data_IF_930546961667
#
_entry.id   IF_930546961667
#
_cell.length_a   1.000
_cell.length_b   1.000
_cell.length_c   1.000
_cell.angle_alpha   90.00
_cell.angle_beta   90.00
_cell.angle_gamma   90.00
#
_symmetry.space_group_name_H-M   'P 1'
#
loop_
_entity.id
_entity.type
_entity.pdbx_description
1 polymer ?
#
# COMPACT_ATOMS: atom_id res chain seq x y z
N UNK A 1 -66.98 -19.75 -25.03
CA UNK A 1 -66.00 -19.71 -24.75
C UNK A 1 -64.88 -19.32 -24.87
N UNK A 2 -64.57 -17.80 -25.35
CA UNK A 2 -64.51 -16.88 -24.06
C UNK A 2 -63.20 -17.30 -23.20
N UNK A 3 -61.62 -16.33 -23.13
CA UNK A 3 -61.40 -15.43 -23.36
C UNK A 3 -60.18 -14.77 -23.73
N UNK A 4 -59.75 -14.27 -24.85
CA UNK A 4 -59.60 -12.61 -24.62
C UNK A 4 -58.31 -12.77 -23.94
N UNK A 5 -57.14 -12.33 -23.84
CA UNK A 5 -56.65 -11.27 -24.03
C UNK A 5 -54.61 -11.46 -23.84
N UNK A 6 -53.90 -10.77 -24.28
CA UNK A 6 -53.69 -9.75 -25.19
C UNK A 6 -51.97 -9.48 -25.03
N UNK A 7 -51.61 -8.82 -26.73
CA UNK A 7 -50.06 -8.35 -26.96
C UNK A 7 -49.80 -7.56 -25.48
N UNK A 8 -48.07 -7.51 -25.19
CA UNK A 8 -47.63 -6.12 -24.59
C UNK A 8 -46.65 -6.77 -25.69
N UNK A 9 -45.76 -6.27 -27.08
CA UNK A 9 -44.47 -5.77 -27.19
C UNK A 9 -43.51 -4.86 -26.45
N UNK A 10 -43.03 -5.04 -25.58
CA UNK A 10 -42.63 -3.95 -25.06
C UNK A 10 -40.76 -3.99 -25.75
N UNK A 11 -40.37 -3.04 -26.73
CA UNK A 11 -39.19 -3.09 -27.11
C UNK A 11 -38.91 -1.75 -25.73
N UNK A 12 -38.16 -2.24 -24.55
CA UNK A 12 -37.68 -1.38 -23.51
C UNK A 12 -35.74 -1.16 -24.06
N UNK A 13 -35.90 -0.24 -24.94
CA UNK A 13 -34.60 1.15 -25.20
C UNK A 13 -33.74 0.88 -24.02
N UNK A 14 -32.42 0.91 -23.74
CA UNK A 14 -31.94 0.86 -22.36
C UNK A 14 -31.71 2.70 -22.75
N UNK A 15 -32.81 3.24 -21.32
CA UNK A 15 -32.45 4.48 -20.90
C UNK A 15 -31.56 5.14 -21.18
N UNK A 16 -31.26 6.35 -22.04
CA UNK A 16 -29.80 7.05 -21.87
C UNK A 16 -30.29 8.05 -20.70
N UNK A 17 -29.91 8.23 -19.40
CA UNK A 17 -29.79 8.74 -18.60
C UNK A 17 -28.76 10.02 -18.74
N UNK A 18 -28.78 10.57 -19.72
CA UNK A 18 -27.58 11.71 -19.59
C UNK A 18 -27.40 12.35 -17.95
N UNK A 19 -26.49 12.08 -17.14
CA UNK A 19 -25.97 12.37 -16.38
C UNK A 19 -24.79 12.60 -16.01
N UNK A 20 -24.19 14.03 -15.87
CA UNK A 20 -22.79 14.11 -15.66
C UNK A 20 -21.37 13.51 -15.60
N UNK A 21 -20.96 14.02 -17.18
CA UNK A 21 -19.67 13.64 -17.59
C UNK A 21 -18.89 14.16 -16.76
N UNK A 22 -17.73 13.21 -15.59
CA UNK A 22 -16.54 13.82 -14.27
C UNK A 22 -16.12 12.16 -14.36
N UNK A 23 -15.98 11.52 -15.41
CA UNK A 23 -15.30 10.55 -15.90
C UNK A 23 -13.75 10.90 -15.46
N UNK A 24 -13.21 10.21 -14.23
CA UNK A 24 -12.02 10.34 -13.72
C UNK A 24 -11.47 8.85 -14.00
N UNK A 25 -11.16 8.57 -15.72
CA UNK A 25 -10.49 7.28 -16.06
C UNK A 25 -9.29 6.45 -14.47
N UNK A 26 -9.92 6.25 -13.72
CA UNK A 26 -9.49 6.14 -12.09
C UNK A 26 -9.67 4.59 -11.77
N UNK A 27 -10.64 3.91 -12.06
CA UNK A 27 -11.41 2.79 -11.21
C UNK A 27 -10.16 1.77 -10.86
N UNK A 28 -9.09 1.53 -11.86
CA UNK A 28 -7.87 0.63 -11.75
C UNK A 28 -6.84 0.58 -10.84
N UNK A 29 -6.83 2.14 -10.42
CA UNK A 29 -5.54 2.70 -9.54
C UNK A 29 -6.01 1.82 -8.10
N UNK A 30 -6.33 1.02 -7.54
CA UNK A 30 -6.79 0.48 -6.38
C UNK A 30 -6.86 -1.16 -6.58
N UNK A 31 -6.65 -1.43 -7.27
CA UNK A 31 -7.24 -2.92 -7.48
C UNK A 31 -6.42 -3.96 -6.95
N UNK A 32 -4.88 -3.59 -7.14
CA UNK A 32 -3.86 -4.60 -6.20
C UNK A 32 -2.91 -3.70 -5.23
N UNK A 33 -3.11 -4.92 -3.66
CA UNK A 33 -1.93 -4.52 -3.07
C UNK A 33 -0.09 -4.69 -3.45
N UNK A 34 -0.14 -3.15 -3.73
CA UNK A 34 1.70 -3.35 -4.25
C UNK A 34 2.59 -3.81 -3.12
N UNK A 35 3.18 -4.96 -3.48
CA UNK A 35 4.43 -5.66 -2.54
C UNK A 35 5.88 -5.57 -3.01
N UNK A 36 6.80 -5.11 -2.32
CA UNK A 36 8.27 -4.97 -3.37
C UNK A 36 8.51 -6.06 -2.72
N UNK A 37 9.38 -6.90 -3.00
CA UNK A 37 10.55 -7.64 -2.24
C UNK A 37 11.96 -7.43 -3.06
N UNK A 38 12.68 -7.30 -1.73
CA UNK A 38 14.22 -6.70 -2.31
C UNK A 38 15.35 -7.93 -1.08
N UNK A 39 15.54 -8.62 -2.53
CA UNK A 39 16.59 -9.89 -2.03
C UNK A 39 16.90 -10.06 -3.04
N UNK A 40 18.68 -10.70 -3.24
CA UNK A 40 19.62 -11.21 -4.13
C UNK A 40 19.57 -12.26 -4.55
N UNK A 41 18.53 -13.28 -3.89
CA UNK A 41 18.25 -14.59 -4.14
C UNK A 41 17.31 -14.79 -4.92
N UNK A 42 17.11 -15.49 -6.23
CA UNK A 42 16.02 -15.02 -7.10
C UNK A 42 14.98 -15.90 -6.61
N UNK A 43 15.35 -17.47 -6.05
CA UNK A 43 14.56 -18.09 -5.48
C UNK A 43 13.75 -18.04 -4.03
N UNK A 44 13.90 -16.64 -3.74
CA UNK A 44 13.27 -16.61 -2.21
C UNK A 44 11.99 -15.44 -3.18
N UNK A 45 12.70 -14.95 -4.53
CA UNK A 45 10.92 -13.67 -5.09
C UNK A 45 9.97 -15.70 -5.28
N UNK A 46 10.77 -16.27 -5.81
CA UNK A 46 9.77 -17.11 -6.32
C UNK A 46 8.93 -17.82 -5.02
N UNK A 47 9.59 -18.39 -3.96
CA UNK A 47 8.84 -18.86 -2.91
C UNK A 47 7.94 -18.03 -2.47
N UNK A 48 8.24 -16.39 -2.55
CA UNK A 48 7.47 -15.96 -1.88
C UNK A 48 6.04 -15.69 -2.36
N UNK A 49 6.26 -15.64 -3.82
CA UNK A 49 5.23 -15.89 -4.91
C UNK A 49 4.17 -16.72 -5.06
N UNK A 50 5.03 -17.84 -4.51
CA UNK A 50 3.76 -18.85 -4.56
C UNK A 50 3.80 -19.63 -3.29
N UNK A 51 3.98 -18.88 -1.98
CA UNK A 51 3.39 -18.94 -0.94
C UNK A 51 2.46 -17.63 -0.60
N UNK A 52 2.09 -16.69 -1.63
CA UNK A 52 1.13 -15.82 -1.13
C UNK A 52 -0.02 -15.96 -2.99
N UNK A 53 0.06 -17.26 -3.36
CA UNK A 53 -0.48 -17.40 -4.69
C UNK A 53 -2.07 -17.63 -4.18
N UNK A 54 -2.67 -16.54 -4.44
CA UNK A 54 -4.44 -16.36 -4.24
C UNK A 54 -4.64 -15.77 -3.01
N UNK A 55 -3.47 -14.92 -2.29
CA UNK A 55 -4.06 -14.22 -1.33
C UNK A 55 -4.59 -13.12 -1.48
N UNK A 56 -5.63 -12.98 -1.03
CA UNK A 56 -6.35 -11.76 -1.45
C UNK A 56 -6.86 -11.21 0.55
N UNK A 57 -6.71 -9.88 0.72
CA UNK A 57 -6.98 -8.40 1.58
C UNK A 57 -7.92 -7.24 1.19
N UNK A 58 -9.12 -7.22 1.48
CA UNK A 58 -9.67 -6.65 1.45
C UNK A 58 -10.25 -6.22 0.19
N UNK A 59 -10.90 -7.21 -0.72
CA UNK A 59 -10.85 -7.68 -2.28
C UNK A 59 -10.17 -7.29 -2.94
N UNK A 60 -9.20 -7.45 -2.51
CA UNK A 60 -7.73 -7.29 -3.38
C UNK A 60 -6.54 -8.30 -3.48
N UNK A 61 -5.96 -8.50 -4.62
CA UNK A 61 -4.77 -9.30 -4.84
C UNK A 61 -3.60 -8.85 -4.69
N UNK A 62 -2.84 -9.57 -4.68
CA UNK A 62 -1.25 -8.83 -4.99
C UNK A 62 -0.60 -8.31 -6.19
N UNK A 63 -0.23 -7.53 -5.85
CA UNK A 63 0.71 -6.85 -7.55
C UNK A 63 2.15 -7.24 -6.65
N UNK A 64 3.54 -8.02 -7.39
CA UNK A 64 4.70 -7.90 -7.22
C UNK A 64 5.20 -7.28 -7.47
N UNK A 65 6.52 -6.54 -7.10
CA UNK A 65 7.38 -5.83 -7.71
C UNK A 65 8.93 -6.25 -7.09
N UNK A 66 9.77 -6.62 -7.78
CA UNK A 66 11.12 -7.67 -7.64
C UNK A 66 12.69 -6.79 -8.02
N UNK A 67 13.14 -6.68 -7.13
CA UNK A 67 14.49 -5.71 -6.60
C UNK A 67 15.51 -7.38 -6.46
N UNK A 68 16.84 -7.33 -7.21
CA UNK A 68 17.82 -7.98 -6.38
C UNK A 68 18.82 -6.95 -5.85
N UNK A 69 18.68 -5.89 -5.60
CA UNK A 69 19.68 -4.66 -5.24
C UNK A 69 19.02 -3.69 -4.73
N UNK A 70 19.43 -3.04 -4.03
CA UNK A 70 19.29 -1.67 -2.83
C UNK A 70 18.79 -0.50 -3.84
N UNK A 71 19.55 -0.43 -4.89
CA UNK A 71 19.70 0.32 -5.82
C UNK A 71 18.76 0.28 -7.12
N UNK A 72 18.34 -1.05 -7.29
CA UNK A 72 17.02 -1.42 -7.82
C UNK A 72 15.96 -1.14 -7.28
N UNK A 73 16.01 -1.35 -5.95
CA UNK A 73 14.89 -0.89 -5.42
C UNK A 73 14.16 0.31 -4.78
N UNK A 74 15.62 1.32 -4.71
CA UNK A 74 15.40 2.62 -4.78
C UNK A 74 14.59 3.16 -6.15
N UNK A 75 15.18 2.53 -7.28
CA UNK A 75 14.60 2.98 -8.58
C UNK A 75 12.76 2.80 -9.11
N UNK A 76 12.43 2.02 -8.23
CA UNK A 76 10.89 1.13 -8.18
C UNK A 76 10.37 1.96 -7.35
N UNK A 77 11.10 1.92 -6.34
CA UNK A 77 10.14 3.07 -5.08
C UNK A 77 10.88 4.86 -5.26
N UNK A 78 11.37 5.12 -6.34
CA UNK A 78 11.06 6.30 -6.85
C UNK A 78 9.89 6.31 -8.19
N UNK A 79 9.43 5.30 -8.93
CA UNK A 79 8.58 5.21 -10.05
C UNK A 79 7.12 4.98 -8.52
N UNK A 80 7.05 4.43 -8.07
CA UNK A 80 6.13 3.56 -7.49
C UNK A 80 5.49 4.13 -5.72
N UNK A 81 4.89 5.03 -5.91
CA UNK A 81 4.83 5.55 -4.29
C UNK A 81 3.88 4.89 -3.44
N UNK A 82 2.94 4.21 -4.20
CA UNK A 82 1.54 3.66 -3.30
C UNK A 82 2.34 2.08 -3.10
N UNK A 83 3.85 1.56 -2.99
CA UNK A 83 3.87 0.29 -2.34
C UNK A 83 3.54 0.30 -0.98
N UNK A 84 2.75 -0.71 -0.45
CA UNK A 84 2.02 -1.00 0.73
C UNK A 84 3.47 -2.05 1.61
N UNK A 85 3.41 -2.73 1.17
CA UNK A 85 4.61 -3.81 1.87
C UNK A 85 5.70 -3.70 0.86
N UNK A 86 7.08 -3.49 1.78
CA UNK A 86 8.56 -3.96 1.70
C UNK A 86 8.90 -5.35 2.29
N UNK A 87 9.18 -6.10 1.77
CA UNK A 87 9.83 -8.04 2.36
C UNK A 87 11.17 -7.33 1.70
N UNK A 88 12.43 -7.14 2.71
CA UNK A 88 13.54 -6.71 2.46
C UNK A 88 14.73 -7.35 2.85
N UNK A 89 15.71 -8.19 2.32
CA UNK A 89 16.46 -8.96 2.95
C UNK A 89 17.84 -7.76 3.07
N UNK A 90 18.04 -8.26 4.52
CA UNK A 90 19.18 -7.17 5.24
C UNK A 90 20.50 -7.00 4.80
N UNK A 91 20.97 -8.70 3.97
CA UNK A 91 22.27 -8.99 3.84
C UNK A 91 21.96 -9.15 2.09
N UNK A 92 22.60 -8.09 1.05
CA UNK A 92 22.85 -8.62 -0.01
C UNK A 92 24.32 -7.75 -0.41
N UNK A 93 24.43 -6.91 -1.48
CA UNK A 93 25.57 -6.12 -1.97
C UNK A 93 26.65 -5.98 -0.24
N UNK A 94 26.24 -5.50 0.58
CA UNK A 94 26.76 -5.42 2.10
C UNK A 94 25.89 -6.31 2.98
N UNK A 95 26.56 -6.15 4.18
CA UNK A 95 26.50 -6.67 5.43
C UNK A 95 24.78 -5.80 5.90
N UNK A 96 25.33 -4.64 5.58
CA UNK A 96 23.83 -3.20 6.23
C UNK A 96 22.77 -2.93 4.97
N UNK A 97 23.19 -3.66 3.59
CA UNK A 97 22.60 -3.28 2.38
C UNK A 97 21.19 -2.61 2.67
N UNK A 98 20.42 -3.81 3.28
CA UNK A 98 18.89 -3.71 3.43
C UNK A 98 18.61 -2.21 4.92
N UNK A 99 19.33 -2.37 5.61
CA UNK A 99 19.64 -1.54 6.82
C UNK A 99 19.73 0.55 6.14
N UNK A 100 20.52 -0.07 5.18
CA UNK A 100 20.55 1.45 4.72
C UNK A 100 19.30 1.57 3.13
N UNK A 101 18.68 0.87 3.05
CA UNK A 101 17.17 0.97 2.16
C UNK A 101 16.43 1.87 3.01
N UNK A 102 16.42 1.10 4.30
CA UNK A 102 15.14 1.66 5.11
C UNK A 102 15.70 2.95 5.64
N UNK A 103 16.58 3.25 6.14
CA UNK A 103 17.30 4.76 6.37
C UNK A 103 16.70 5.46 4.88
N UNK A 104 17.13 4.89 3.82
CA UNK A 104 16.59 5.91 2.73
C UNK A 104 15.39 6.62 2.51
N UNK A 105 14.63 5.33 2.78
CA UNK A 105 12.85 4.91 2.77
C UNK A 105 12.61 6.54 3.72
N UNK A 106 12.63 6.12 4.85
CA UNK A 106 12.12 6.96 5.83
C UNK A 106 13.01 8.51 5.73
N UNK A 107 14.38 8.50 5.65
CA UNK A 107 14.83 9.78 5.94
C UNK A 107 15.04 10.53 4.37
N UNK A 108 14.97 10.44 2.99
CA UNK A 108 15.02 10.71 2.20
C UNK A 108 14.31 10.79 1.51
N UNK A 109 13.50 9.80 1.49
CA UNK A 109 12.01 9.55 0.61
C UNK A 109 10.53 10.16 1.66
N UNK A 110 10.98 10.23 2.99
CA UNK A 110 10.14 10.68 3.90
C UNK A 110 8.71 9.56 3.95
N UNK A 111 8.48 8.48 3.25
CA UNK A 111 8.00 7.46 3.15
C UNK A 111 7.74 6.91 4.56
N UNK A 112 6.61 7.33 5.52
CA UNK A 112 6.48 6.35 7.13
C UNK A 112 5.46 5.71 7.13
N UNK A 113 4.54 5.53 5.77
CA UNK A 113 2.99 4.79 5.86
C UNK A 113 3.51 3.67 5.05
N UNK A 114 4.40 3.58 4.17
CA UNK A 114 4.89 1.62 3.80
C UNK A 114 5.51 0.94 4.92
N UNK A 115 4.71 -0.18 5.28
CA UNK A 115 5.19 -0.86 5.64
C UNK A 115 6.63 -1.89 5.16
N UNK A 116 7.47 -2.44 6.11
CA UNK A 116 8.89 -2.63 5.72
C UNK A 116 9.02 -4.04 6.36
N UNK A 117 9.06 -5.21 6.18
CA UNK A 117 9.72 -6.62 7.40
C UNK A 117 10.70 -6.47 6.40
N UNK A 118 11.90 -6.53 7.86
CA UNK A 118 13.01 -7.33 7.53
C UNK A 118 12.93 -8.80 7.44
N UNK A 119 13.91 -8.98 6.77
CA UNK A 119 14.39 -10.54 6.68
C UNK A 119 16.02 -10.61 6.79
N UNK A 120 16.14 -12.07 7.20
CA UNK A 120 18.00 -12.44 7.01
C UNK A 120 17.65 -14.02 7.06
N UNK A 121 18.87 -14.14 6.69
CA UNK A 121 19.38 -15.55 6.76
C UNK A 121 20.39 -16.17 7.69
N UNK A 122 20.96 -14.72 8.11
CA UNK A 122 21.90 -15.01 9.74
C UNK A 122 21.90 -13.73 10.40
N UNK A 123 21.14 -13.89 11.65
CA UNK A 123 21.49 -12.65 12.84
C UNK A 123 22.51 -12.38 12.99
N UNK A 124 23.04 -11.78 13.38
CA UNK A 124 24.58 -11.24 13.62
C UNK A 124 24.40 -9.91 14.11
N UNK A 125 24.16 -8.91 13.58
CA UNK A 125 24.36 -7.56 13.71
C UNK A 125 24.15 -6.59 14.95
N UNK A 126 22.91 -7.18 15.14
CA UNK A 126 21.97 -6.05 16.27
C UNK A 126 20.86 -7.25 16.86
N UNK A 127 20.59 -7.17 18.18
CA UNK A 127 19.62 -7.63 18.46
C UNK A 127 18.13 -7.11 17.75
N UNK A 128 17.22 -7.98 17.18
CA UNK A 128 16.30 -7.86 16.71
C UNK A 128 15.24 -6.46 16.99
N UNK A 129 15.22 -6.08 18.30
CA UNK A 129 14.71 -5.06 18.69
C UNK A 129 14.95 -3.97 18.69
N UNK A 130 16.50 -3.85 18.78
CA UNK A 130 16.89 -2.51 18.35
C UNK A 130 17.28 -1.79 17.25
N UNK A 131 17.01 -3.29 16.15
CA UNK A 131 16.65 -2.57 14.56
C UNK A 131 15.01 -1.81 14.28
N UNK A 132 14.61 -2.91 14.80
CA UNK A 132 13.04 -2.05 14.96
C UNK A 132 13.08 -0.96 15.51
N UNK A 133 13.10 -0.79 16.27
CA UNK A 133 13.11 0.67 17.17
C UNK A 133 13.75 1.76 16.02
N UNK A 134 15.23 1.61 16.17
CA UNK A 134 15.84 2.89 15.64
C UNK A 134 15.68 2.90 14.09
N UNK A 135 14.86 2.18 13.33
CA UNK A 135 14.94 1.98 11.66
C UNK A 135 13.26 1.91 11.13
N UNK A 136 12.85 2.09 12.45
CA UNK A 136 10.63 2.39 12.16
C UNK A 136 10.83 1.24 11.57
N UNK A 137 10.73 -0.04 11.08
CA UNK A 137 9.95 -0.94 10.51
C UNK A 137 9.31 -2.06 11.19
N UNK A 138 8.30 -2.40 10.69
CA UNK A 138 7.28 -3.48 11.20
C UNK A 138 7.30 -4.51 11.65
N UNK A 139 8.36 -5.53 11.05
CA UNK A 139 8.69 -6.52 11.46
C UNK A 139 10.18 -7.16 11.36
N UNK A 140 10.74 -7.79 12.24
CA UNK A 140 12.06 -8.53 11.62
C UNK A 140 12.06 -9.81 12.05
N UNK A 141 12.64 -10.92 10.94
CA UNK A 141 11.99 -12.13 10.66
C UNK A 141 13.40 -13.03 10.40
N UNK A 142 13.65 -14.14 10.50
CA UNK A 142 14.50 -14.90 10.35
C UNK A 142 14.39 -15.52 8.99
N UNK A 143 14.86 -15.79 7.58
CA UNK A 143 14.50 -16.47 6.66
C UNK A 143 13.90 -17.71 6.29
N UNK A 144 14.78 -18.37 7.59
CA UNK A 144 14.32 -20.11 7.49
C UNK A 144 12.96 -20.36 8.70
N UNK A 145 12.34 -19.08 9.45
CA UNK A 145 11.00 -19.85 10.16
C UNK A 145 10.03 -19.17 9.25
N UNK A 146 10.13 -19.09 8.00
CA UNK A 146 8.69 -18.21 7.41
C UNK A 146 8.19 -19.18 6.61
N UNK A 147 7.55 -20.19 7.06
CA UNK A 147 6.87 -21.03 6.59
C UNK A 147 5.66 -20.10 5.76
N UNK A 148 4.92 -20.68 4.73
CA UNK A 148 3.68 -20.20 3.86
C UNK A 148 2.71 -19.92 4.74
N UNK A 149 2.18 -20.69 6.04
CA UNK A 149 1.26 -20.07 6.93
C UNK A 149 1.55 -18.78 7.52
N UNK A 150 2.86 -18.71 8.14
CA UNK A 150 3.32 -17.87 9.10
C UNK A 150 3.48 -16.12 8.22
N UNK A 151 3.86 -16.15 7.00
CA UNK A 151 4.24 -14.98 5.56
C UNK A 151 2.55 -14.82 5.33
N UNK A 152 1.87 -15.61 5.32
CA UNK A 152 0.48 -15.60 4.72
C UNK A 152 -0.16 -14.54 5.96
N UNK A 153 0.03 -15.07 7.75
CA UNK A 153 -0.74 -13.69 8.65
C UNK A 153 0.32 -13.01 8.90
N UNK A 154 1.53 -12.93 8.80
CA UNK A 154 2.35 -11.63 8.68
C UNK A 154 1.92 -10.78 7.49
N UNK A 155 1.96 -10.91 6.03
CA UNK A 155 1.05 -9.99 5.21
C UNK A 155 -0.71 -9.70 5.23
N UNK A 156 -1.31 -10.27 6.08
CA UNK A 156 -2.40 -10.36 6.90
C UNK A 156 -2.57 -8.86 7.31
N UNK A 157 -1.98 -9.34 8.57
CA UNK A 157 -1.26 -8.22 9.81
C UNK A 157 -0.81 -6.60 9.48
N UNK A 158 0.09 -7.18 7.92
CA UNK A 158 0.75 -5.79 7.74
C UNK A 158 0.15 -4.96 6.64
N UNK A 159 -0.60 -5.91 5.85
CA UNK A 159 -1.31 -4.95 4.79
C UNK A 159 -3.06 -4.32 5.65
N UNK A 160 -3.39 -4.62 6.94
CA UNK A 160 -3.95 -4.34 7.13
C UNK A 160 -3.27 -2.76 8.13
N UNK A 161 -2.86 -2.96 8.92
CA UNK A 161 -1.88 -1.81 9.51
C UNK A 161 -1.35 -0.85 8.38
N UNK A 162 -1.04 -1.12 7.24
CA UNK A 162 -0.75 -0.19 5.61
C UNK A 162 -2.59 0.55 5.83
N UNK A 163 -3.64 -0.22 5.81
CA UNK A 163 -5.12 0.50 4.87
C UNK A 163 -5.28 1.57 6.37
N UNK A 164 -4.86 0.84 7.36
CA UNK A 164 -5.62 1.73 9.41
C UNK A 164 -5.22 2.81 8.96
N UNK A 165 -3.15 3.03 8.83
CA UNK A 165 -2.46 4.23 9.02
C UNK A 165 -2.91 4.91 7.59
N UNK A 166 -3.12 5.00 6.62
CA UNK A 166 -3.60 5.46 5.32
C UNK A 166 -5.09 6.28 5.79
N UNK A 167 -5.87 5.66 6.44
CA UNK A 167 -7.09 5.90 6.48
C UNK A 167 -7.21 7.15 7.76
N UNK A 168 -5.97 6.91 8.64
CA UNK A 168 -5.81 7.93 9.66
C UNK A 168 -5.02 9.21 8.72
N UNK A 169 -4.15 9.06 7.84
CA UNK A 169 -3.62 10.17 7.42
C UNK A 169 -4.87 10.85 7.09
N UNK A 170 -5.64 10.39 6.02
CA UNK A 170 -6.68 11.09 4.89
C UNK A 170 -7.50 11.71 5.86
N UNK A 171 -7.97 11.13 7.22
CA UNK A 171 -8.68 11.49 8.25
C UNK A 171 -7.80 13.47 9.01
N UNK A 172 -6.68 12.86 9.29
CA UNK A 172 -5.83 13.98 9.56
C UNK A 172 -5.78 15.24 8.52
N UNK A 173 -5.37 14.63 7.27
CA UNK A 173 -5.64 16.05 6.20
C UNK A 173 -7.14 16.25 6.35
N UNK A 174 -7.90 15.48 5.81
CA UNK A 174 -9.39 16.43 5.78
C UNK A 174 -9.71 17.25 7.01
N UNK A 175 -9.46 17.31 8.11
CA UNK A 175 -9.84 17.67 9.60
C UNK A 175 -8.98 19.26 9.30
N UNK A 176 -7.27 19.20 9.01
CA UNK A 176 -6.61 20.22 8.48
C UNK A 176 -7.26 20.92 7.59
N UNK A 177 -7.81 20.60 6.39
CA UNK A 177 -8.19 21.56 5.55
C UNK A 177 -9.32 22.07 5.91
N UNK A 178 -10.64 21.36 6.86
CA UNK A 178 -11.77 21.70 7.64
C UNK A 178 -11.06 23.13 8.56
N UNK A 179 -9.91 22.98 8.96
CA UNK A 179 -9.48 23.97 10.28
C UNK A 179 -9.20 25.45 9.15
N UNK A 180 -8.33 25.15 7.90
CA UNK A 180 -8.11 26.05 7.00
C UNK A 180 -8.57 27.16 6.52
N UNK A 181 -10.05 26.09 5.49
CA UNK A 181 -11.24 26.54 5.45
C UNK A 181 -12.13 27.68 6.12
N UNK A 182 -12.15 27.11 7.36
CA UNK A 182 -12.92 27.75 8.16
C UNK A 182 -12.43 29.18 8.87
N UNK A 183 -11.16 29.33 8.62
CA UNK A 183 -9.43 30.34 9.04
C UNK A 183 -10.34 31.30 8.23
N UNK A 184 -10.50 31.16 6.93
CA UNK A 184 -10.56 31.80 5.80
C UNK A 184 -11.62 32.39 5.72
N UNK A 185 -12.85 31.65 5.60
CA UNK A 185 -14.18 32.28 6.40
C UNK A 185 -14.46 33.33 6.95
N UNK A 186 -13.33 33.14 8.42
CA UNK A 186 -13.53 33.95 8.99
C UNK A 186 -12.96 35.53 9.05
N UNK A 187 -11.71 35.51 8.29
CA UNK A 187 -10.97 36.32 7.92
C UNK A 187 -11.65 37.00 6.73
N UNK A 188 -12.54 37.07 5.98
CA UNK A 188 -13.53 36.97 5.29
C UNK A 188 -14.41 38.06 5.57
N UNK A 189 -14.98 37.96 6.51
CA UNK A 189 -16.46 38.21 7.23
C UNK A 189 -16.06 39.74 7.98
N UNK A 190 -14.79 39.13 8.30
CA UNK A 190 -14.49 40.47 9.16
C UNK A 190 -13.97 41.58 8.50
N UNK A 191 -13.04 41.41 6.68
CA UNK A 191 -13.15 42.66 6.33
C UNK A 191 -14.03 43.12 5.56
N UNK A 192 -15.17 42.53 5.86
CA UNK A 192 -16.90 43.41 4.90
C UNK A 192 -17.69 43.75 5.89
N UNK A 193 -17.47 43.73 7.11
CA UNK A 193 -17.52 44.39 8.57
C UNK A 193 -17.25 45.43 9.05
N UNK A 194 -15.88 46.15 8.14
CA UNK A 194 -15.32 47.10 7.80
C UNK A 194 -15.54 48.34 6.73
N UNK A 195 -16.42 48.08 6.07
CA UNK A 195 -16.61 48.79 5.08
C UNK A 195 -18.18 49.53 5.32
#
# INVERSE_FOLDING_TARGET
>A
MDDEFLVIEDDEEPCSAAGDDDGDGSSFRHQFWKILIVDDEPDVHVATKLALKGFEFDDRALEFFEAQSGAAARRILAEQKDIAVILLDVVMESDDAGLKLVDHIRNELHNSMVRIILRTGQPGQAPERDVIVRYDINDYKEKTDLSATKLFTLMYATLRSYRDINIIEASRRGLVRVIESSAEMFKEQFLDNFA
#
